data_IF_014415397032
#
_entry.id   IF_014415397032
#
_cell.length_a   1.000
_cell.length_b   1.000
_cell.length_c   1.000
_cell.angle_alpha   90.00
_cell.angle_beta   90.00
_cell.angle_gamma   90.00
#
_symmetry.space_group_name_H-M   'P 1'
#
loop_
_entity.id
_entity.type
_entity.pdbx_description
1 polymer ?
#
# COMPACT_ATOMS: atom_id res chain seq x y z
N UNK A 1 9.88 9.73 12.22
CA UNK A 1 10.12 9.08 11.76
C UNK A 1 10.02 8.05 10.59
N UNK A 2 8.27 7.60 11.04
CA UNK A 2 7.52 6.75 9.92
C UNK A 2 7.05 7.94 8.97
N UNK A 3 7.15 8.68 9.28
CA UNK A 3 6.13 10.17 8.19
C UNK A 3 6.65 10.63 7.37
N UNK A 4 8.03 10.27 6.85
CA UNK A 4 8.88 11.06 5.78
C UNK A 4 8.82 8.90 4.69
N UNK A 5 8.65 8.15 5.13
CA UNK A 5 8.06 7.12 4.35
C UNK A 5 6.56 7.01 3.99
N UNK A 6 5.51 7.47 4.94
CA UNK A 6 3.80 7.79 4.61
C UNK A 6 4.02 9.14 3.41
N UNK A 7 4.95 9.96 3.57
CA UNK A 7 5.19 11.12 2.81
C UNK A 7 5.26 10.37 1.00
N UNK A 8 5.95 9.45 1.03
CA UNK A 8 5.72 8.83 -0.19
C UNK A 8 4.85 8.40 -0.89
N UNK A 9 3.80 7.76 -0.22
CA UNK A 9 2.49 7.49 -0.44
C UNK A 9 1.80 8.19 -1.27
N UNK A 10 1.57 8.22 -2.79
CA UNK A 10 0.75 9.10 -3.23
C UNK A 10 -0.56 9.69 -2.88
N UNK A 11 -1.18 8.61 -2.57
CA UNK A 11 -2.21 8.85 -1.58
C UNK A 11 -2.57 9.78 -0.64
N UNK A 12 -1.41 9.90 0.21
CA UNK A 12 -1.30 10.77 0.97
C UNK A 12 -0.48 12.11 0.84
N UNK A 13 -0.48 12.25 -0.32
CA UNK A 13 0.60 13.62 -0.99
C UNK A 13 -0.09 14.86 -0.57
N UNK A 14 -1.41 14.98 -0.59
CA UNK A 14 -2.40 16.35 0.33
C UNK A 14 -1.76 16.28 1.79
N UNK A 15 -1.88 15.46 2.49
CA UNK A 15 -1.29 15.69 3.66
C UNK A 15 -0.27 16.09 4.37
N UNK A 16 -0.56 17.21 5.51
CA UNK A 16 0.73 18.01 5.79
C UNK A 16 1.66 17.03 6.91
N UNK A 17 2.79 18.18 7.58
CA UNK A 17 3.60 17.00 8.71
C UNK A 17 3.00 16.30 9.84
N UNK A 18 2.33 17.40 10.33
CA UNK A 18 0.76 16.83 11.56
C UNK A 18 0.57 15.92 11.10
N UNK A 19 -0.49 15.73 9.95
CA UNK A 19 -1.32 14.54 9.66
C UNK A 19 -0.50 13.28 9.69
N UNK A 20 0.49 13.31 8.53
CA UNK A 20 1.50 12.46 8.35
C UNK A 20 1.96 11.89 9.80
N UNK A 21 2.91 13.09 10.65
CA UNK A 21 3.00 12.42 11.92
C UNK A 21 1.99 11.67 12.61
N UNK A 22 0.98 11.97 12.71
CA UNK A 22 -0.58 11.56 13.56
C UNK A 22 -0.66 10.10 12.78
N UNK A 23 -1.08 9.74 11.49
CA UNK A 23 -1.09 9.14 10.80
C UNK A 23 0.27 7.75 11.09
N UNK A 24 1.48 8.00 11.02
CA UNK A 24 2.88 7.57 11.55
C UNK A 24 2.38 5.81 12.73
N UNK A 25 1.45 7.40 13.80
CA UNK A 25 1.32 6.16 15.39
C UNK A 25 0.45 5.33 14.78
N UNK A 26 0.01 5.17 13.97
CA UNK A 26 -1.09 3.75 13.60
C UNK A 26 -0.31 2.95 12.67
N UNK A 27 1.21 3.01 12.06
CA UNK A 27 1.74 2.04 11.81
C UNK A 27 2.55 1.08 12.45
N UNK A 28 2.65 -0.05 11.51
CA UNK A 28 3.88 -1.11 12.73
C UNK A 28 4.96 -1.84 11.69
N UNK A 29 5.98 -1.73 12.56
CA UNK A 29 6.73 -2.08 12.17
C UNK A 29 7.03 -4.05 11.44
N UNK A 30 6.99 -4.38 10.72
CA UNK A 30 7.21 -5.78 10.48
C UNK A 30 8.61 -6.69 9.21
N UNK A 31 8.83 -7.42 10.22
CA UNK A 31 9.86 -8.29 9.52
C UNK A 31 9.84 -9.92 8.65
N UNK A 32 10.02 -9.84 7.78
CA UNK A 32 10.08 -11.05 6.93
C UNK A 32 11.22 -11.99 6.43
N UNK A 33 11.56 -12.96 6.84
CA UNK A 33 12.90 -14.10 6.37
C UNK A 33 12.21 -14.28 4.81
N UNK A 34 13.32 -14.54 3.60
CA UNK A 34 13.55 -14.57 2.70
C UNK A 34 12.75 -15.92 2.68
N UNK A 35 11.76 -15.80 1.34
CA UNK A 35 10.70 -16.56 1.18
C UNK A 35 9.46 -16.81 1.65
N UNK A 36 9.77 -15.81 2.61
CA UNK A 36 8.33 -15.15 3.16
C UNK A 36 7.42 -14.93 2.52
N UNK A 37 5.90 -14.81 2.65
CA UNK A 37 4.54 -14.22 1.79
C UNK A 37 4.49 -13.16 2.68
N UNK A 38 4.42 -11.85 2.28
CA UNK A 38 3.73 -10.59 2.43
C UNK A 38 2.55 -10.29 2.37
N UNK A 39 2.08 -10.74 1.06
CA UNK A 39 0.89 -10.82 0.45
C UNK A 39 0.39 -12.09 -0.43
N UNK A 40 -0.18 -12.31 -0.21
CA UNK A 40 -1.09 -13.67 -1.01
C UNK A 40 -2.35 -13.46 -1.92
N UNK A 41 -2.10 -13.60 -3.11
CA UNK A 41 -3.15 -13.72 -3.80
C UNK A 41 -4.53 -14.64 -3.70
N UNK A 42 -5.69 -13.14 -3.81
CA UNK A 42 -7.08 -14.09 -3.33
C UNK A 42 -7.40 -13.55 -2.30
N UNK A 43 -6.06 -13.56 -1.07
CA UNK A 43 -6.68 -13.01 0.22
C UNK A 43 -6.97 -11.59 0.57
N UNK A 44 -7.80 -10.95 1.19
CA UNK A 44 -8.18 -9.89 1.48
C UNK A 44 -6.88 -9.15 1.99
N UNK A 45 -6.98 -7.98 1.69
CA UNK A 45 -5.78 -7.03 2.28
C UNK A 45 -5.66 -6.78 3.68
N UNK A 46 -4.70 -7.18 4.38
CA UNK A 46 -4.07 -6.66 5.77
C UNK A 46 -4.05 -4.55 6.06
N UNK A 47 -3.67 -4.02 4.62
CA UNK A 47 -3.53 -3.16 5.08
C UNK A 47 -2.59 -2.83 3.71
N UNK A 48 -1.54 -1.69 3.67
CA UNK A 48 -0.45 -0.69 3.08
C UNK A 48 0.81 -1.47 3.38
N UNK A 49 1.45 -1.37 2.79
CA UNK A 49 2.78 -1.85 3.20
C UNK A 49 3.72 -0.81 2.44
N UNK A 50 4.91 -0.26 3.15
CA UNK A 50 6.19 0.22 2.99
C UNK A 50 7.30 -0.73 2.91
N UNK A 51 8.17 -1.02 2.04
CA UNK A 51 9.20 -1.36 2.29
C UNK A 51 10.47 -1.27 2.21
N UNK A 52 11.02 -0.75 3.63
CA UNK A 52 12.28 -0.26 4.30
C UNK A 52 13.43 -0.68 3.77
N UNK A 53 13.54 -2.09 3.91
CA UNK A 53 14.65 -2.52 3.39
C UNK A 53 14.65 -3.71 2.74
N UNK A 54 15.46 -4.33 2.01
CA UNK A 54 14.87 -6.20 1.55
C UNK A 54 14.37 -5.75 -0.38
N UNK A 55 14.11 -6.74 -0.58
CA UNK A 55 13.62 -7.23 -1.93
C UNK A 55 12.61 -7.79 -2.28
N UNK A 56 11.60 -7.74 -2.61
CA UNK A 56 10.50 -8.64 -2.80
C UNK A 56 9.80 -8.75 -4.23
N UNK A 57 9.63 -10.10 -4.83
CA UNK A 57 8.93 -10.75 -5.96
C UNK A 57 7.44 -10.37 -6.52
N UNK A 58 6.26 -10.00 -7.06
CA UNK A 58 5.41 -10.44 -7.32
C UNK A 58 5.16 -11.25 -8.40
N UNK A 59 4.29 -12.19 -8.53
CA UNK A 59 3.72 -13.03 -8.74
C UNK A 59 2.53 -13.06 -9.28
N UNK A 60 1.78 -14.07 -9.88
CA UNK A 60 0.36 -13.99 -10.21
C UNK A 60 0.31 -15.47 -10.54
N UNK A 61 -0.69 -16.07 -9.96
CA UNK A 61 -1.07 -17.47 -10.67
C UNK A 61 -2.43 -17.48 -11.32
N UNK A 62 -1.75 -18.79 -12.49
CA UNK A 62 -3.20 -18.04 -13.79
C UNK A 62 -4.12 -19.36 -13.74
N UNK A 63 -5.16 -19.71 -14.24
CA UNK A 63 -6.36 -20.60 -14.02
C UNK A 63 -5.46 -21.76 -14.83
N UNK A 64 -4.38 -21.98 -15.39
CA UNK A 64 -3.51 -23.14 -16.36
C UNK A 64 -2.58 -23.63 -15.04
N UNK A 65 -2.70 -23.10 -13.61
CA UNK A 65 -1.67 -23.48 -12.64
C UNK A 65 -0.56 -23.02 -12.84
N UNK A 66 0.25 -22.16 -13.72
CA UNK A 66 1.37 -21.86 -14.12
C UNK A 66 1.46 -20.47 -13.58
N UNK A 67 2.52 -19.64 -12.89
CA UNK A 67 2.89 -19.04 -11.89
C UNK A 67 3.60 -17.87 -13.23
N UNK A 68 3.13 -16.72 -12.64
CA UNK A 68 3.82 -15.36 -13.75
C UNK A 68 4.62 -14.59 -13.03
N UNK A 69 5.87 -14.04 -13.28
CA UNK A 69 6.31 -12.94 -12.57
C UNK A 69 5.96 -11.85 -12.95
N UNK A 70 5.70 -10.68 -12.12
CA UNK A 70 5.24 -9.59 -13.27
C UNK A 70 6.17 -8.56 -12.36
N UNK A 71 6.85 -8.83 -11.42
CA UNK A 71 8.01 -7.33 -11.10
C UNK A 71 8.82 -7.64 -9.82
N UNK A 72 10.10 -7.35 -9.55
CA UNK A 72 10.73 -6.79 -8.27
C UNK A 72 10.60 -5.33 -7.92
N UNK A 73 10.24 -5.24 -6.50
CA UNK A 73 10.01 -4.25 -5.70
C UNK A 73 11.53 -3.93 -4.68
N UNK A 74 11.58 -3.04 -4.32
CA UNK A 74 12.79 -3.27 -3.43
C UNK A 74 12.33 -1.70 -1.99
N UNK A 75 13.43 -1.03 -1.49
CA UNK A 75 12.80 -0.27 -0.46
C UNK A 75 12.48 0.95 -0.84
N UNK A 76 11.51 1.91 -0.60
CA UNK A 76 10.74 2.92 -0.82
C UNK A 76 9.71 2.56 -1.92
N UNK A 77 9.47 1.58 -1.74
CA UNK A 77 8.15 1.07 -2.86
C UNK A 77 6.62 0.77 -1.81
N UNK A 78 5.44 1.01 -2.28
CA UNK A 78 4.33 0.52 -1.28
C UNK A 78 3.65 -0.39 -2.27
N UNK A 79 3.06 -1.26 -1.56
CA UNK A 79 2.33 -2.27 -1.78
C UNK A 79 0.60 -2.28 -1.43
N UNK A 80 -0.44 -2.19 -2.04
CA UNK A 80 -1.60 -2.45 -1.33
C UNK A 80 -1.90 -0.67 -1.03
N UNK A 81 -1.80 0.09 -1.78
CA UNK A 81 -2.54 1.47 -1.55
C UNK A 81 -3.82 1.15 -0.94
N UNK A 82 -4.29 1.42 -2.44
CA UNK A 82 -5.56 0.84 -2.96
C UNK A 82 -6.38 0.15 -2.63
N UNK A 83 -5.92 -0.70 -1.43
CA UNK A 83 -6.78 -1.51 -0.36
C UNK A 83 -6.62 -0.77 0.37
N UNK A 84 -6.26 -0.33 1.04
CA UNK A 84 -6.83 0.55 1.96
C UNK A 84 -8.03 1.29 2.11
N UNK A 85 -8.71 1.32 0.83
CA UNK A 85 -9.96 2.11 0.35
C UNK A 85 -11.31 0.89 -0.11
N UNK A 86 -10.79 0.15 0.00
CA UNK A 86 -11.91 -1.44 -0.74
C UNK A 86 -11.41 -2.48 0.26
N UNK A 87 -12.03 -3.41 -0.25
CA UNK A 87 -11.93 -4.56 0.22
C UNK A 87 -11.91 -5.82 -0.86
N UNK A 88 -11.35 -5.28 -2.05
CA UNK A 88 -11.55 -6.58 -3.31
C UNK A 88 -10.18 -7.09 -3.12
N UNK A 89 -10.45 -8.52 -3.20
CA UNK A 89 -8.90 -9.61 -2.91
C UNK A 89 -7.72 -9.00 -3.79
N UNK A 90 -6.49 -9.21 -3.10
CA UNK A 90 -5.19 -8.73 -3.68
C UNK A 90 -4.86 -9.53 -5.13
N UNK A 91 -4.75 -8.87 -5.91
CA UNK A 91 -4.45 -9.21 -7.41
C UNK A 91 -3.02 -10.26 -7.34
N UNK A 92 -2.11 -10.06 -6.66
CA UNK A 92 -1.21 -10.95 -6.89
C UNK A 92 -0.46 -11.57 -5.37
N UNK A 93 0.95 -12.52 -5.48
CA UNK A 93 1.18 -12.49 -4.29
C UNK A 93 2.56 -12.24 -4.38
N UNK A 94 3.08 -11.30 -3.15
CA UNK A 94 4.20 -10.60 -2.79
C UNK A 94 4.96 -11.59 -2.23
N UNK A 95 6.33 -11.35 -2.58
CA UNK A 95 7.20 -12.57 -1.65
C UNK A 95 8.61 -12.01 -1.04
N UNK A 96 8.97 -11.90 0.31
CA UNK A 96 10.72 -11.61 0.37
C UNK A 96 11.34 -12.57 -0.58
N UNK A 97 12.15 -11.99 -1.07
CA UNK A 97 13.40 -12.43 -1.92
C UNK A 97 14.67 -12.73 -1.36
N UNK A 98 14.95 -11.74 -0.32
CA UNK A 98 15.87 -11.61 0.91
C UNK A 98 15.36 -11.15 2.02
N UNK A 99 16.05 -11.03 3.07
CA UNK A 99 15.16 -10.54 5.01
C UNK A 99 14.38 -9.04 4.50
N UNK A 100 12.95 -8.86 4.77
CA UNK A 100 12.80 -7.30 4.10
C UNK A 100 12.07 -7.15 5.53
N UNK A 101 12.24 -5.63 5.60
CA UNK A 101 12.05 -4.94 6.54
C UNK A 101 10.72 -4.23 6.10
N UNK A 102 9.18 -4.14 6.80
CA UNK A 102 8.38 -3.18 5.88
C UNK A 102 8.11 -2.08 7.44
N UNK A 103 7.01 -1.12 6.48
CA UNK A 103 6.25 -0.27 7.24
C UNK A 103 4.77 -0.95 7.21
N UNK A 104 3.72 -0.85 7.99
CA UNK A 104 2.55 -1.92 8.10
C UNK A 104 1.42 -0.71 8.53
N UNK A 105 0.83 -0.44 7.19
CA UNK A 105 -0.68 0.45 8.08
C UNK A 105 -1.88 -0.35 7.63
N UNK A 106 -2.51 -0.98 9.14
CA UNK A 106 -3.83 -1.82 8.72
C UNK A 106 -5.06 -1.09 8.23
N UNK A 107 -5.92 -2.01 7.39
CA UNK A 107 -6.76 -0.96 6.75
C UNK A 107 -7.65 -0.77 8.38
N UNK A 108 -7.75 -1.40 9.26
CA UNK A 108 -8.72 -0.91 10.43
C UNK A 108 -8.12 -0.06 11.51
N UNK A 109 -7.01 0.62 12.01
CA UNK A 109 -6.01 1.11 12.17
C UNK A 109 -5.97 2.82 11.06
N UNK A 110 -6.36 2.69 9.62
CA UNK A 110 -6.24 3.76 8.90
C UNK A 110 -7.87 4.10 8.84
N UNK A 111 -9.14 3.17 8.69
CA UNK A 111 -10.00 3.37 8.79
C UNK A 111 -10.47 4.17 10.25
N UNK A 112 -10.39 3.91 11.27
CA UNK A 112 -10.41 4.39 12.84
C UNK A 112 -9.54 5.81 12.65
N UNK A 113 -8.27 6.06 12.03
CA UNK A 113 -7.94 7.09 12.12
C UNK A 113 -8.98 7.92 11.23
N UNK A 114 -8.98 7.89 10.28
CA UNK A 114 -10.14 8.76 9.04
C UNK A 114 -11.22 8.87 10.17
N UNK A 115 -12.13 8.12 10.61
CA UNK A 115 -13.03 9.01 11.73
C UNK A 115 -12.56 9.99 12.51
N UNK A 116 -11.68 9.89 13.05
CA UNK A 116 -10.90 10.65 14.16
C UNK A 116 -10.62 12.01 13.05
N UNK A 117 -10.08 11.76 11.98
CA UNK A 117 -9.57 12.83 11.13
C UNK A 117 -10.09 13.13 9.85
N UNK A 118 -11.31 13.52 10.17
CA UNK A 118 -12.31 13.59 8.84
C UNK A 118 -11.56 14.92 7.76
N UNK A 119 -11.29 15.48 8.45
CA UNK A 119 -10.24 16.54 7.04
C UNK A 119 -9.38 15.69 6.89
N UNK A 120 -8.41 14.72 6.83
CA UNK A 120 -7.88 14.11 6.25
C UNK A 120 -8.69 12.99 5.33
N UNK A 121 -9.70 12.67 5.25
CA UNK A 121 -10.64 12.20 4.38
C UNK A 121 -10.66 13.00 2.98
N UNK A 122 -11.13 14.11 3.58
CA UNK A 122 -11.69 15.31 2.44
C UNK A 122 -10.30 15.03 1.55
N UNK A 123 -9.20 14.98 2.29
CA UNK A 123 -8.16 15.48 1.18
C UNK A 123 -7.34 13.82 0.39
N UNK A 124 -7.85 13.22 0.91
CA UNK A 124 -7.53 11.63 -0.16
C UNK A 124 -8.72 11.84 -0.95
N UNK A 125 -10.16 12.22 -0.84
CA UNK A 125 -11.20 12.84 -1.99
C UNK A 125 -10.35 13.52 -2.72
N UNK A 126 -9.89 14.35 -2.38
CA UNK A 126 -9.76 15.15 -3.68
C UNK A 126 -8.49 14.97 -4.23
N UNK A 127 -7.15 13.69 -3.82
CA UNK A 127 -6.40 13.01 -4.13
C UNK A 127 -6.93 12.24 -4.99
N UNK A 128 -7.69 11.11 -5.08
CA UNK A 128 -8.81 10.26 -6.01
C UNK A 128 -9.51 11.23 -7.05
N UNK A 129 -10.07 12.16 -6.77
CA UNK A 129 -10.67 12.85 -8.06
C UNK A 129 -9.97 13.50 -9.04
N UNK A 130 -8.46 13.68 -8.74
CA UNK A 130 -7.22 13.73 -9.45
C UNK A 130 -7.05 12.87 -9.90
N UNK A 131 -6.96 11.86 -9.73
CA UNK A 131 -6.46 10.22 -10.45
C UNK A 131 -7.52 9.86 -11.25
N UNK A 132 -9.13 10.52 -10.75
CA UNK A 132 -10.40 9.92 -11.49
C UNK A 132 -10.41 10.70 -13.06
N UNK A 133 -9.89 11.93 -12.50
CA UNK A 133 -10.03 13.32 -13.68
C UNK A 133 -8.78 12.95 -14.82
N UNK A 134 -7.85 12.18 -14.77
CA UNK A 134 -6.88 12.31 -15.49
C UNK A 134 -6.97 10.84 -15.91
N UNK A 135 -7.54 10.11 -15.77
CA UNK A 135 -8.19 8.37 -16.05
C UNK A 135 -8.98 9.09 -16.93
N UNK A 136 -10.03 9.39 -17.21
CA UNK A 136 -10.83 10.34 -17.73
C UNK A 136 -10.65 10.92 -18.91
N UNK A 137 -10.01 11.43 -18.94
CA UNK A 137 -8.96 12.61 -19.89
C UNK A 137 -8.04 11.71 -20.94
N UNK A 138 -7.60 10.51 -20.30
CA UNK A 138 -6.76 9.37 -20.87
C UNK A 138 -7.30 8.71 -22.00
N UNK A 139 -8.96 8.53 -21.64
CA UNK A 139 -10.05 8.01 -22.28
C UNK A 139 -10.51 8.81 -22.90
N UNK A 140 -10.74 9.93 -22.90
CA UNK A 140 -11.44 11.00 -23.83
C UNK A 140 -10.69 11.22 -25.28
N UNK A 141 -9.91 10.95 -25.47
CA UNK A 141 -9.19 11.13 -26.40
C UNK A 141 -9.32 9.85 -26.90
#
# INVERSE_FOLDING_TARGET
MYEDALARVDLFSALDKKELQALAKSCQERSYNAGATLIAQGDSGVGLYIITSGNVRITKSKEAGTEETLGALGAGNVLGEMSLLDDLPRSATVTAVDDVKALLLPVWEFRTFLRNHPDVALKLLSVLSRRLRKAENTHAE
#
